data_IF_127082248834
#
_entry.id   IF_127082248834
#
_cell.length_a   1.000
_cell.length_b   1.000
_cell.length_c   1.000
_cell.angle_alpha   90.00
_cell.angle_beta   90.00
_cell.angle_gamma   90.00
#
_symmetry.space_group_name_H-M   'P 1'
#
loop_
_entity.id
_entity.type
_entity.pdbx_description
1 polymer ?
#
# COMPACT_ATOMS: atom_id res chain seq x y z
N UNK A 1 4.83 -6.32 -14.55
CA UNK A 1 4.56 -5.97 -13.01
C UNK A 1 3.15 -5.81 -13.52
N UNK A 2 2.09 -6.67 -12.00
CA UNK A 2 0.91 -5.55 -11.61
C UNK A 2 1.14 -4.89 -10.88
N UNK A 3 0.06 -4.18 -10.82
CA UNK A 3 -0.32 -3.50 -10.04
C UNK A 3 -1.70 -2.90 -8.94
N UNK A 4 -2.38 -3.03 -7.84
CA UNK A 4 -2.93 -2.63 -7.39
C UNK A 4 -3.47 -1.51 -6.68
N UNK A 5 -4.31 -1.22 -5.90
CA UNK A 5 -4.43 -0.11 -5.22
C UNK A 5 -5.21 -0.72 -3.75
N UNK A 6 -4.92 -0.43 -2.70
CA UNK A 6 -5.45 -0.61 -1.41
C UNK A 6 -5.14 0.62 -0.54
N UNK A 7 -5.76 0.76 0.29
CA UNK A 7 -5.87 1.08 1.98
C UNK A 7 -6.60 0.76 3.32
N UNK A 8 -5.61 0.22 4.01
CA UNK A 8 -7.06 -1.08 5.12
C UNK A 8 -6.45 0.18 6.00
N UNK A 9 -5.35 1.17 6.58
CA UNK A 9 -5.14 1.94 7.59
C UNK A 9 -3.97 0.93 9.11
N UNK A 10 -3.93 -0.37 8.39
CA UNK A 10 -3.36 -1.14 9.34
C UNK A 10 -1.96 -0.90 9.31
N UNK A 11 -1.30 -0.92 10.47
CA UNK A 11 -0.11 -0.81 10.34
C UNK A 11 0.96 -1.34 9.58
N UNK A 12 1.66 -0.80 8.58
CA UNK A 12 2.30 -0.78 7.65
C UNK A 12 3.76 -2.27 8.42
N UNK A 13 3.85 -3.49 7.60
CA UNK A 13 4.79 -4.38 8.02
C UNK A 13 6.06 -4.28 8.28
N UNK A 14 6.45 -3.32 7.71
CA UNK A 14 7.40 -2.60 7.66
C UNK A 14 8.07 -1.38 8.62
N UNK A 15 6.75 -1.19 9.74
CA UNK A 15 6.95 -0.87 10.52
C UNK A 15 7.07 -1.09 11.66
N UNK A 16 7.61 -2.83 11.42
CA UNK A 16 8.32 -3.13 12.53
C UNK A 16 9.82 -3.31 12.77
N UNK A 17 10.54 -3.44 14.01
CA UNK A 17 11.61 -3.59 14.03
C UNK A 17 12.24 -4.96 13.08
N UNK A 18 13.34 -4.91 12.60
CA UNK A 18 13.94 -6.26 12.32
C UNK A 18 13.50 -6.52 10.91
N UNK A 19 13.06 -5.58 9.82
CA UNK A 19 12.54 -5.54 8.67
C UNK A 19 13.05 -4.46 7.73
N UNK A 20 13.40 -5.15 6.80
CA UNK A 20 14.16 -5.01 5.96
C UNK A 20 16.22 -4.29 6.04
N UNK A 21 16.73 -3.75 5.31
CA UNK A 21 18.26 -2.89 5.79
C UNK A 21 17.87 -1.57 5.66
N UNK A 22 17.48 -0.89 6.71
CA UNK A 22 17.20 0.39 6.79
C UNK A 22 17.91 0.85 8.48
N UNK A 23 18.20 1.93 8.32
CA UNK A 23 18.63 3.09 9.08
C UNK A 23 17.38 2.57 11.03
N UNK A 24 16.16 3.30 10.37
CA UNK A 24 15.32 2.48 11.24
C UNK A 24 13.72 1.80 10.66
N UNK A 25 12.86 1.57 11.18
CA UNK A 25 11.64 0.97 10.72
C UNK A 25 10.58 2.39 9.99
N UNK A 26 9.97 1.66 9.34
CA UNK A 26 9.02 2.43 8.73
C UNK A 26 7.96 3.31 9.76
N UNK A 27 7.52 4.40 9.50
CA UNK A 27 6.88 5.10 10.83
C UNK A 27 5.25 4.65 10.80
N UNK A 28 4.37 4.55 11.91
CA UNK A 28 3.25 4.34 11.55
C UNK A 28 2.52 5.17 13.05
N UNK A 29 1.68 5.58 13.23
CA UNK A 29 1.07 6.68 13.16
C UNK A 29 -0.15 6.37 14.81
N UNK A 30 -0.80 6.74 15.32
CA UNK A 30 -1.08 6.95 16.48
C UNK A 30 -2.92 7.05 15.97
N UNK A 31 -3.32 6.06 16.15
CA UNK A 31 -4.99 5.98 15.74
C UNK A 31 -5.85 6.91 16.91
N UNK A 32 -5.43 7.54 17.80
CA UNK A 32 -6.20 8.38 18.48
C UNK A 32 -5.55 10.03 18.29
N UNK A 33 -4.33 10.11 18.10
CA UNK A 33 -4.02 11.50 17.65
C UNK A 33 -3.70 11.65 16.76
N UNK A 34 -3.10 10.81 15.35
CA UNK A 34 -2.80 10.96 14.42
C UNK A 34 -1.06 11.34 13.92
N UNK A 35 -0.31 11.82 15.37
CA UNK A 35 0.94 11.58 15.73
C UNK A 35 1.43 10.22 14.95
N UNK A 36 2.97 10.90 14.51
CA UNK A 36 4.07 9.54 14.40
C UNK A 36 4.30 9.13 16.19
N UNK A 37 3.61 7.34 16.26
CA UNK A 37 4.37 6.83 16.71
C UNK A 37 6.01 6.31 17.29
N UNK A 38 6.48 6.73 18.42
CA UNK A 38 7.69 6.94 19.00
C UNK A 38 8.35 4.94 19.43
N UNK A 39 6.95 4.46 19.68
CA UNK A 39 6.99 2.41 19.80
C UNK A 39 6.74 2.04 18.79
N UNK A 40 8.16 1.57 17.38
CA UNK A 40 8.15 0.75 16.65
C UNK A 40 7.23 -0.80 17.04
N UNK A 41 7.31 -1.15 18.40
CA UNK A 41 6.29 -2.28 19.20
C UNK A 41 5.19 -1.95 19.34
N UNK A 42 4.48 -1.21 19.23
CA UNK A 42 3.16 -0.77 19.36
C UNK A 42 2.33 -1.81 18.11
N UNK A 43 1.63 -2.22 18.75
CA UNK A 43 0.14 -3.13 17.89
C UNK A 43 -0.24 -2.17 16.92
N UNK A 44 -0.61 -3.68 15.77
CA UNK A 44 -1.60 -2.87 14.80
C UNK A 44 -3.10 -2.44 15.42
N UNK A 45 -3.45 -1.13 14.52
CA UNK A 45 -5.35 -1.43 14.68
C UNK A 45 -6.10 -2.47 14.05
N UNK A 46 -5.18 -3.14 12.87
CA UNK A 46 -5.81 -4.38 12.43
C UNK A 46 -5.82 -5.56 13.81
N UNK A 47 -5.28 -4.96 14.53
CA UNK A 47 -5.18 -6.88 15.72
C UNK A 47 -6.08 -5.82 16.73
N UNK A 48 -6.20 -4.29 16.72
CA UNK A 48 -6.63 -4.18 17.87
C UNK A 48 -5.80 -3.26 18.97
N UNK A 49 -4.60 -3.06 18.16
CA UNK A 49 -3.52 -1.48 18.80
C UNK A 49 -3.61 -0.71 18.19
N UNK A 50 -2.91 0.24 18.50
CA UNK A 50 -2.95 2.00 18.77
C UNK A 50 -2.43 2.16 17.26
N UNK A 51 -1.42 1.09 16.67
CA UNK A 51 -1.05 1.82 15.43
C UNK A 51 -1.41 1.38 13.98
N UNK A 52 -1.61 2.66 13.06
CA UNK A 52 -1.86 2.55 12.35
C UNK A 52 -1.01 3.01 10.51
N UNK A 53 -1.42 3.19 9.31
CA UNK A 53 -0.83 3.95 8.10
C UNK A 53 -0.92 5.37 8.74
N UNK A 54 0.26 6.31 8.87
CA UNK A 54 0.12 7.71 8.63
C UNK A 54 -0.54 8.11 7.33
N UNK A 55 -1.16 8.77 7.65
CA UNK A 55 -2.06 9.79 6.61
C UNK A 55 -1.19 10.51 5.60
N UNK A 56 0.09 10.71 6.08
CA UNK A 56 1.15 11.02 5.09
C UNK A 56 1.60 10.02 4.38
N UNK A 57 1.21 8.60 4.25
CA UNK A 57 1.76 7.68 3.26
C UNK A 57 0.30 7.37 2.20
N UNK A 58 -0.16 8.88 1.63
CA UNK A 58 -0.78 8.48 0.90
C UNK A 58 0.14 9.57 -0.68
N UNK A 59 -0.46 8.88 -2.04
CA UNK A 59 0.57 9.45 -3.02
C UNK A 59 0.30 10.88 -2.92
N UNK A 60 1.44 11.49 -3.75
CA UNK A 60 1.20 12.59 -4.50
C UNK A 60 1.89 12.68 -5.47
N UNK A 61 1.65 13.89 -6.10
CA UNK A 61 2.40 14.35 -7.88
C UNK A 61 3.53 15.28 -7.30
N UNK A 62 4.19 14.76 -7.48
CA UNK A 62 5.74 15.66 -7.68
C UNK A 62 6.08 16.31 -8.88
N UNK A 63 5.09 15.77 -9.93
CA UNK A 63 5.07 16.69 -11.46
C UNK A 63 4.31 16.15 -12.28
N UNK A 64 4.11 16.60 -13.32
CA UNK A 64 2.72 16.33 -14.41
C UNK A 64 2.65 15.00 -14.99
N UNK A 65 4.22 14.24 -14.56
CA UNK A 65 4.49 12.82 -15.35
C UNK A 65 4.88 12.13 -13.94
N UNK A 66 5.25 12.50 -13.02
CA UNK A 66 5.60 11.63 -12.06
C UNK A 66 4.76 11.90 -10.69
N UNK A 67 4.37 10.89 -9.96
CA UNK A 67 3.96 10.66 -8.85
C UNK A 67 4.91 10.02 -7.96
N UNK A 68 4.38 10.39 -6.19
CA UNK A 68 5.36 9.48 -5.44
C UNK A 68 4.44 8.80 -4.67
N UNK A 69 4.65 7.43 -3.83
CA UNK A 69 4.22 7.00 -3.17
C UNK A 69 4.73 5.81 -2.37
N UNK A 70 3.64 5.08 -1.95
CA UNK A 70 4.08 4.11 -0.90
C UNK A 70 3.02 2.69 -1.40
N UNK A 71 3.96 1.36 -1.22
CA UNK A 71 3.15 0.43 -1.66
C UNK A 71 3.85 -1.12 -0.83
N UNK A 72 2.80 -1.94 -0.71
CA UNK A 72 3.03 -3.43 -0.95
C UNK A 72 3.96 -3.70 -1.77
N UNK A 73 4.70 -5.04 -1.21
CA UNK A 73 5.23 -5.91 -2.05
C UNK A 73 5.07 -6.82 -1.99
N UNK A 74 4.26 -7.57 -2.77
CA UNK A 74 4.06 -8.89 -2.97
C UNK A 74 5.31 -9.66 -2.97
N UNK A 75 5.13 -10.81 -2.09
CA UNK A 75 6.19 -11.98 -2.24
C UNK A 75 6.34 -13.14 -3.20
N UNK A 76 5.45 -13.06 -4.10
CA UNK A 76 5.21 -14.46 -4.67
C UNK A 76 5.31 -13.78 -6.49
N UNK A 77 6.08 -14.70 -7.28
CA UNK A 77 6.35 -14.62 -8.58
C UNK A 77 7.52 -14.47 -8.77
N UNK A 78 7.58 -14.42 -10.36
CA UNK A 78 9.15 -13.84 -10.84
C UNK A 78 9.57 -12.92 -11.24
N UNK A 79 9.59 -11.75 -10.05
CA UNK A 79 9.84 -10.68 -10.18
C UNK A 79 10.63 -10.19 -9.20
N UNK A 80 11.41 -10.78 -8.46
CA UNK A 80 13.01 -10.50 -7.64
C UNK A 80 12.80 -9.85 -6.31
N UNK A 81 10.86 -10.08 -5.74
CA UNK A 81 10.86 -9.12 -4.03
C UNK A 81 11.36 -10.62 -3.53
N UNK A 82 11.80 -10.08 -2.62
CA UNK A 82 12.30 -11.44 -1.39
C UNK A 82 11.60 -11.26 -0.35
N UNK A 83 10.38 -10.33 0.00
CA UNK A 83 9.89 -10.21 1.47
C UNK A 83 10.34 -9.19 1.88
N UNK A 84 10.57 -9.56 3.22
CA UNK A 84 10.75 -8.38 4.47
C UNK A 84 12.32 -7.50 3.80
N UNK A 85 12.71 -8.38 2.77
CA UNK A 85 14.52 -7.21 2.19
C UNK A 85 14.04 -6.39 1.95
N UNK A 86 12.79 -6.49 1.21
CA UNK A 86 12.31 -5.10 0.00
C UNK A 86 11.75 -4.19 0.99
N UNK A 87 11.42 -4.19 2.94
CA UNK A 87 10.90 -2.98 3.55
C UNK A 87 12.16 -1.92 3.32
N UNK A 88 11.77 -0.76 2.87
CA UNK A 88 12.43 0.77 2.52
C UNK A 88 13.16 0.58 1.23
N UNK A 89 13.05 -0.30 0.14
CA UNK A 89 13.33 -0.20 -0.94
C UNK A 89 12.86 0.67 -1.78
N UNK A 90 13.01 1.54 -2.99
CA UNK A 90 12.50 2.23 -4.01
C UNK A 90 12.38 1.99 -5.06
N UNK A 91 11.52 1.64 -6.06
CA UNK A 91 10.74 1.62 -7.09
C UNK A 91 10.21 2.50 -8.28
N UNK A 92 10.93 2.33 -9.74
CA UNK A 92 10.25 3.30 -10.03
C UNK A 92 9.34 2.78 -11.43
N UNK A 93 7.48 2.57 -11.05
CA UNK A 93 6.70 1.73 -11.67
C UNK A 93 6.70 2.89 -13.16
N UNK A 94 6.49 2.34 -14.27
CA UNK A 94 6.32 2.69 -15.68
C UNK A 94 5.23 2.42 -16.37
N UNK A 95 4.14 3.24 -16.41
CA UNK A 95 2.74 2.84 -17.31
C UNK A 95 2.51 3.07 -18.74
N UNK A 96 2.48 1.51 -18.71
CA UNK A 96 2.17 1.29 -20.28
C UNK A 96 1.10 0.60 -20.52
N UNK A 97 0.51 1.16 -21.88
CA UNK A 97 -0.91 0.14 -22.34
C UNK A 97 -0.92 -0.99 -22.81
N UNK A 98 0.27 -2.22 -22.30
CA UNK A 98 0.62 -3.36 -22.95
C UNK A 98 -0.50 -3.85 -21.98
N UNK A 99 -1.40 -4.63 -22.10
CA UNK A 99 -2.02 -6.10 -21.25
C UNK A 99 -0.97 -6.99 -21.00
N UNK A 100 -1.32 -7.54 -19.89
CA UNK A 100 -0.95 -8.98 -19.46
C UNK A 100 -1.50 -9.95 -20.73
N UNK A 101 -0.39 -10.95 -20.73
CA UNK A 101 -0.57 -11.99 -21.93
C UNK A 101 -2.30 -13.07 -21.43
N UNK A 102 -2.57 -13.99 -22.23
CA UNK A 102 -3.39 -14.63 -23.11
C UNK A 102 -4.21 -15.04 -21.81
N UNK A 103 -3.84 -15.49 -21.15
CA UNK A 103 -4.91 -16.09 -19.94
C UNK A 103 -5.58 -15.40 -19.25
N UNK A 104 -5.44 -13.88 -19.11
CA UNK A 104 -6.71 -13.34 -18.30
C UNK A 104 -7.01 -12.12 -18.90
N UNK A 105 -6.51 -11.57 -20.53
CA UNK A 105 -7.10 -10.23 -21.12
C UNK A 105 -7.15 -9.24 -20.39
N UNK A 106 -7.23 -8.94 -19.27
CA UNK A 106 -6.96 -7.68 -18.88
C UNK A 106 -5.70 -7.10 -18.49
N UNK A 107 -5.74 -5.59 -17.51
CA UNK A 107 -4.52 -5.29 -17.78
C UNK A 107 -3.87 -4.03 -18.78
N UNK A 108 -2.69 -3.11 -19.03
CA UNK A 108 -2.74 -1.78 -19.40
C UNK A 108 -3.23 -1.13 -18.46
N UNK A 109 -2.19 0.19 -18.65
CA UNK A 109 -3.23 1.31 -17.44
C UNK A 109 -3.52 2.44 -18.76
N UNK A 110 -4.53 2.54 -17.76
CA UNK A 110 -5.41 3.58 -18.50
C UNK A 110 -5.09 4.76 -18.86
N UNK A 111 -5.61 5.38 -20.10
CA UNK A 111 -4.75 5.90 -20.86
C UNK A 111 -4.24 7.43 -20.44
N UNK A 112 -4.81 7.72 -19.66
CA UNK A 112 -4.13 8.67 -18.74
C UNK A 112 -2.87 8.94 -18.07
N UNK A 113 -2.65 7.28 -17.98
CA UNK A 113 -1.42 7.41 -17.25
C UNK A 113 -0.19 6.33 -17.79
N UNK A 114 -0.89 6.39 -19.02
CA UNK A 114 0.35 5.68 -19.92
C UNK A 114 1.69 6.98 -20.04
N UNK A 115 3.04 6.90 -20.26
CA UNK A 115 4.03 7.05 -20.61
C UNK A 115 4.18 7.68 -18.87
N UNK A 116 3.39 7.83 -17.83
CA UNK A 116 3.77 8.61 -16.62
C UNK A 116 4.42 7.27 -16.18
N UNK A 117 5.11 8.28 -15.11
CA UNK A 117 5.92 7.01 -13.65
C UNK A 117 5.25 7.40 -12.50
N UNK A 118 5.77 6.63 -11.44
CA UNK A 118 5.22 6.74 -10.08
C UNK A 118 6.61 6.12 -9.16
N UNK A 119 7.07 6.77 -8.60
CA UNK A 119 8.67 5.57 -7.76
C UNK A 119 7.47 5.51 -5.97
N UNK A 120 7.48 4.32 -6.29
CA UNK A 120 7.03 3.50 -4.46
C UNK A 120 8.22 3.57 -4.31
N UNK A 121 8.01 3.59 -2.52
CA UNK A 121 8.90 2.95 -1.22
C UNK A 121 7.84 2.00 -0.79
N UNK A 122 8.88 0.82 -0.29
CA UNK A 122 7.86 -0.21 -0.10
C UNK A 122 7.79 -0.39 1.22
N UNK A 123 6.53 -0.26 2.19
CA UNK A 123 6.09 -0.19 3.09
C UNK A 123 5.57 -1.40 3.74
N UNK A 124 5.20 -2.45 3.24
CA UNK A 124 3.94 -3.15 3.38
C UNK A 124 4.59 -4.53 2.45
N UNK A 125 4.78 -5.75 3.03
CA UNK A 125 4.96 -7.08 2.62
C UNK A 125 3.23 -7.63 2.34
N UNK A 126 3.12 -7.78 1.11
CA UNK A 126 1.71 -8.89 0.70
C UNK A 126 2.16 -10.55 1.10
N UNK A 127 2.21 -10.89 1.88
CA UNK A 127 2.52 -12.27 2.37
C UNK A 127 1.27 -13.19 1.50
N UNK A 128 -0.18 -12.48 1.73
CA UNK A 128 -1.20 -13.51 0.89
C UNK A 128 -2.03 -12.95 -0.36
N UNK A 129 -1.07 -11.96 -1.28
CA UNK A 129 -1.28 -11.94 -2.73
C UNK A 129 -0.32 -12.94 -3.09
N UNK A 130 -0.92 -14.23 -3.93
CA UNK A 130 -0.48 -14.65 -4.47
C UNK A 130 0.01 -14.52 -5.82
N UNK A 131 0.31 -14.79 -6.82
CA UNK A 131 0.78 -14.75 -8.29
C UNK A 131 1.56 -13.78 -8.95
N UNK A 132 0.72 -13.14 -9.55
CA UNK A 132 1.71 -12.57 -10.74
C UNK A 132 2.14 -10.73 -10.31
N UNK A 133 1.06 -10.29 -9.48
CA UNK A 133 0.95 -9.26 -8.83
C UNK A 133 2.50 -8.69 -8.46
N UNK A 134 2.83 -7.77 -8.06
CA UNK A 134 4.38 -7.32 -7.48
C UNK A 134 3.81 -5.81 -6.64
N UNK A 135 3.00 -5.20 -7.14
CA UNK A 135 2.90 -3.91 -6.14
C UNK A 135 1.67 -3.37 -5.54
N UNK A 136 1.18 -3.31 -4.52
CA UNK A 136 -0.24 -2.91 -4.12
C UNK A 136 -0.32 -1.31 -3.92
N UNK A 137 -0.52 -0.30 -4.25
CA UNK A 137 -0.26 1.07 -4.42
C UNK A 137 -0.97 1.70 -3.44
N UNK A 138 -0.84 2.27 -2.02
CA UNK A 138 -1.45 2.63 -0.78
C UNK A 138 -1.86 4.09 -1.14
N UNK A 139 -3.63 4.06 -1.57
CA UNK A 139 -4.20 4.74 -2.62
C UNK A 139 -5.53 5.05 -1.22
N UNK A 140 -5.96 6.08 -0.62
CA UNK A 140 -7.03 5.75 0.39
C UNK A 140 -7.97 6.06 -0.58
N UNK A 141 -9.11 5.31 -0.14
CA UNK A 141 -10.25 5.04 -0.65
C UNK A 141 -10.36 3.98 -2.11
N UNK A 142 -9.09 3.20 -1.96
CA UNK A 142 -9.12 2.20 -3.54
C UNK A 142 -9.58 0.69 -2.79
N UNK A 143 -9.91 0.39 -2.01
CA UNK A 143 -10.69 -0.53 -0.96
C UNK A 143 -9.44 -0.75 0.01
N UNK A 144 -10.44 -1.28 1.37
CA UNK A 144 -9.65 -1.74 2.70
C UNK A 144 -9.24 -3.32 2.11
N UNK A 145 -9.73 -4.29 1.43
CA UNK A 145 -9.02 -5.73 1.07
C UNK A 145 -9.51 -6.46 2.37
N UNK A 146 -9.17 -7.26 2.66
CA UNK A 146 -9.47 -8.28 4.05
C UNK A 146 -9.44 -7.58 5.22
N UNK A 147 -8.54 -6.64 5.69
CA UNK A 147 -8.66 -5.88 6.64
C UNK A 147 -9.35 -4.22 6.94
N UNK A 148 -9.79 -4.23 8.17
CA UNK A 148 -10.67 -3.21 8.00
C UNK A 148 -10.42 -1.96 9.23
N UNK A 149 -9.31 -1.88 9.35
CA UNK A 149 -8.34 -1.34 10.06
C UNK A 149 -8.80 0.23 10.12
N UNK A 150 -10.00 0.86 9.35
CA UNK A 150 -10.27 2.34 9.13
C UNK A 150 -11.04 2.51 10.28
N UNK A 151 -12.39 2.64 10.02
CA UNK A 151 -13.31 2.47 11.49
C UNK A 151 -13.02 2.68 12.37
N UNK A 152 -11.87 1.94 12.98
CA UNK A 152 -10.83 1.63 14.38
C UNK A 152 -10.18 2.74 14.11
N UNK A 153 -9.77 3.45 13.49
CA UNK A 153 -7.99 4.30 13.32
C UNK A 153 -9.13 5.79 13.72
N UNK A 154 -10.31 6.07 12.65
CA UNK A 154 -10.78 7.20 12.02
C UNK A 154 -12.60 7.08 13.17
N UNK A 155 -12.75 6.97 14.64
CA UNK A 155 -13.71 6.96 15.32
C UNK A 155 -14.79 8.03 14.62
N UNK A 156 -16.20 7.01 15.22
CA UNK A 156 -17.20 7.73 14.20
C UNK A 156 -17.66 7.40 12.60
N UNK A 157 -16.58 6.49 12.09
CA UNK A 157 -16.96 6.63 10.48
C UNK A 157 -17.51 5.03 10.54
N UNK A 158 -18.17 4.26 9.66
CA UNK A 158 -18.62 3.29 9.33
C UNK A 158 -17.07 2.66 8.28
N UNK A 159 -17.00 1.66 8.26
CA UNK A 159 -16.41 0.76 7.37
C UNK A 159 -16.19 1.09 5.69
N UNK A 160 -17.59 1.52 5.57
CA UNK A 160 -18.00 1.36 4.17
C UNK A 160 -17.51 2.80 3.87
N UNK A 161 -17.52 4.06 4.66
CA UNK A 161 -16.89 5.15 4.62
C UNK A 161 -15.48 5.53 3.78
N UNK A 162 -14.80 4.47 3.94
CA UNK A 162 -13.26 4.04 3.22
C UNK A 162 -13.20 3.87 2.00
N UNK A 163 -14.09 2.96 1.85
CA UNK A 163 -14.23 2.22 0.13
C UNK A 163 -15.43 2.12 -0.69
N UNK A 164 -16.57 2.95 -0.21
CA UNK A 164 -17.98 3.45 -0.49
C UNK A 164 -18.50 1.81 -0.72
N UNK A 165 -18.50 0.74 0.20
CA UNK A 165 -18.67 -0.52 0.60
C UNK A 165 -18.06 -1.61 -0.11
N UNK A 166 -17.10 -1.11 -1.37
CA UNK A 166 -16.56 -2.16 -1.91
C UNK A 166 -15.07 -2.32 -1.93
N UNK A 167 -15.16 -2.97 -0.60
CA UNK A 167 -14.15 -3.63 -0.29
C UNK A 167 -12.30 -4.22 -1.06
N UNK A 168 -13.02 -4.60 -2.33
CA UNK A 168 -11.75 -4.51 -3.53
C UNK A 168 -12.00 -3.82 -4.24
N UNK A 169 -10.88 -2.53 -4.78
CA UNK A 169 -10.94 -1.78 -6.07
C UNK A 169 -12.25 -0.21 -5.24
N UNK A 170 -12.83 -0.64 -3.97
CA UNK A 170 -13.05 0.93 -3.75
C UNK A 170 -14.06 1.43 -4.29
N UNK A 171 -13.77 3.12 -3.76
CA UNK A 171 -14.65 4.12 -4.42
C UNK A 171 -14.74 4.24 -5.75
N UNK A 172 -15.47 4.54 -6.68
CA UNK A 172 -15.50 4.77 -8.39
C UNK A 172 -15.81 5.90 -8.87
#
# INVERSE_FOLDING_TARGET
TWTTGYWDCCKPSCAWPGKGKVDRPMLACSTTTGDILSDANARSVCDGGQAASCSTHQPFLANKNLAMGFAAAAVSGHHGLTGDDNCGQCYELKFIDKKHGRVWGWGGAHPKLVNKSMVVQVTNIGRDVTGAHSFDIQIPGAGQGLFTGCARQYRGFHVGDFDCDTRYGGCR
#
